data_IF_771060389525
#
_entry.id   IF_771060389525
#
_cell.length_a   1.000
_cell.length_b   1.000
_cell.length_c   1.000
_cell.angle_alpha   90.00
_cell.angle_beta   90.00
_cell.angle_gamma   90.00
#
_symmetry.space_group_name_H-M   'P 1'
#
loop_
_entity.id
_entity.type
_entity.pdbx_description
1 polymer ?
#
# COMPACT_ATOMS: atom_id res chain seq x y z
N UNK A 1 -4.20 -23.89 -44.25
CA UNK A 1 -5.37 -23.18 -43.14
C UNK A 1 -6.52 -22.50 -44.11
N UNK A 2 -8.00 -23.43 -43.87
CA UNK A 2 -9.29 -23.06 -44.54
C UNK A 2 -9.82 -21.55 -44.24
N UNK A 3 -9.94 -20.96 -45.32
CA UNK A 3 -11.07 -20.18 -45.35
C UNK A 3 -11.85 -20.11 -44.29
N UNK A 4 -12.62 -21.12 -43.78
CA UNK A 4 -13.54 -21.19 -42.87
C UNK A 4 -12.39 -20.97 -41.21
N UNK A 5 -11.85 -21.24 -40.99
CA UNK A 5 -10.95 -21.13 -39.89
C UNK A 5 -10.11 -19.75 -39.86
N UNK A 6 -9.84 -19.01 -40.79
CA UNK A 6 -9.47 -17.81 -40.88
C UNK A 6 -10.43 -16.66 -40.25
N UNK A 7 -11.45 -17.17 -40.25
CA UNK A 7 -12.78 -16.17 -40.52
C UNK A 7 -13.22 -16.81 -38.61
N UNK A 8 -12.83 -17.91 -38.28
CA UNK A 8 -13.43 -18.16 -36.96
C UNK A 8 -12.37 -16.97 -36.04
N UNK A 9 -11.28 -17.29 -36.40
CA UNK A 9 -10.20 -16.67 -35.58
C UNK A 9 -9.58 -15.57 -35.84
N UNK A 10 -10.08 -14.72 -36.91
CA UNK A 10 -10.73 -13.41 -37.02
C UNK A 10 -11.75 -12.62 -36.14
N UNK A 11 -13.02 -13.46 -36.18
CA UNK A 11 -13.70 -13.37 -34.87
C UNK A 11 -13.73 -13.43 -33.21
N UNK A 12 -13.03 -14.10 -33.45
CA UNK A 12 -12.61 -14.49 -32.17
C UNK A 12 -11.44 -13.43 -31.30
N UNK A 13 -10.33 -13.02 -32.07
CA UNK A 13 -9.86 -11.88 -32.14
C UNK A 13 -10.47 -10.25 -31.71
N UNK A 14 -11.23 -10.18 -32.54
CA UNK A 14 -12.39 -9.23 -32.02
C UNK A 14 -13.18 -9.21 -31.06
N UNK A 15 -13.62 -10.22 -30.71
CA UNK A 15 -14.54 -10.51 -29.36
C UNK A 15 -13.24 -10.26 -28.16
N UNK A 16 -12.48 -10.86 -28.20
CA UNK A 16 -10.86 -10.79 -27.23
C UNK A 16 -10.30 -8.98 -27.35
N UNK A 17 -10.30 -8.64 -28.49
CA UNK A 17 -10.16 -6.79 -28.43
C UNK A 17 -11.30 -5.94 -27.54
N UNK A 18 -12.42 -6.96 -27.91
CA UNK A 18 -13.79 -5.80 -27.32
C UNK A 18 -13.96 -6.02 -25.79
N UNK A 19 -13.85 -7.36 -25.73
CA UNK A 19 -13.07 -7.54 -24.22
C UNK A 19 -12.11 -6.55 -23.51
N UNK A 20 -10.97 -6.82 -24.05
CA UNK A 20 -10.32 -6.41 -23.70
C UNK A 20 -10.48 -4.49 -23.47
N UNK A 21 -10.93 -4.42 -24.44
CA UNK A 21 -11.08 -2.39 -24.50
C UNK A 21 -12.27 -2.16 -23.27
N UNK A 22 -13.49 -2.91 -23.24
CA UNK A 22 -13.95 -2.98 -21.95
C UNK A 22 -13.82 -3.10 -20.75
N UNK A 23 -12.43 -3.98 -20.57
CA UNK A 23 -12.29 -4.46 -19.59
C UNK A 23 -10.98 -3.18 -19.05
N UNK A 24 -10.38 -1.96 -19.81
CA UNK A 24 -9.95 -1.57 -19.38
C UNK A 24 -10.55 0.14 -19.60
N UNK A 25 -11.72 0.46 -20.55
CA UNK A 25 -12.63 1.46 -19.53
C UNK A 25 -13.40 1.18 -18.49
N UNK A 26 -13.88 0.29 -18.20
CA UNK A 26 -14.99 -0.04 -16.86
C UNK A 26 -14.69 -0.48 -15.72
N UNK A 27 -13.30 -1.34 -15.72
CA UNK A 27 -12.26 -1.86 -14.62
C UNK A 27 -11.89 -1.19 -13.93
N UNK A 28 -11.58 0.00 -14.06
CA UNK A 28 -10.05 1.11 -13.27
C UNK A 28 -8.99 0.10 -13.56
N UNK A 29 -8.80 -0.47 -14.41
CA UNK A 29 -7.39 -1.05 -14.84
C UNK A 29 -6.40 -0.16 -14.84
N UNK A 30 -6.49 1.43 -15.62
CA UNK A 30 -5.96 2.18 -14.76
C UNK A 30 -6.48 3.42 -14.27
N UNK A 31 -7.05 3.31 -13.30
CA UNK A 31 -7.30 4.57 -12.58
C UNK A 31 -6.21 4.51 -11.35
N UNK A 32 -5.68 5.77 -10.99
CA UNK A 32 -4.79 5.83 -9.49
C UNK A 32 -5.35 4.97 -8.32
N UNK A 33 -4.61 4.49 -7.68
CA UNK A 33 -4.75 4.37 -6.49
C UNK A 33 -5.62 4.87 -5.48
N UNK A 34 -6.43 5.41 -4.87
CA UNK A 34 -6.48 6.57 -4.13
C UNK A 34 -5.89 7.01 -3.02
N UNK A 35 -5.34 5.57 -2.56
CA UNK A 35 -4.31 6.39 -1.55
C UNK A 35 -3.08 6.23 -2.23
N UNK A 36 -2.04 6.92 -2.57
CA UNK A 36 -1.08 6.75 -3.69
C UNK A 36 0.29 6.51 -2.92
N UNK A 37 0.69 6.10 -3.29
CA UNK A 37 2.52 5.26 -2.97
C UNK A 37 3.32 6.60 -2.69
N UNK A 38 4.08 6.17 -1.67
CA UNK A 38 4.95 7.69 -1.60
C UNK A 38 6.43 6.72 -0.41
N UNK A 39 7.34 7.19 -0.95
CA UNK A 39 8.29 6.70 0.13
C UNK A 39 9.24 8.46 0.26
N UNK A 40 9.32 8.05 1.32
CA UNK A 40 10.23 9.16 2.13
C UNK A 40 11.60 8.59 2.94
N UNK A 41 12.53 9.07 2.50
CA UNK A 41 13.76 9.15 2.54
C UNK A 41 14.12 9.90 3.22
N UNK A 42 15.46 9.74 4.71
CA UNK A 42 16.24 10.43 5.58
C UNK A 42 17.56 10.05 5.42
N UNK A 43 18.27 11.20 5.58
CA UNK A 43 19.87 10.96 5.52
C UNK A 43 20.51 11.31 6.20
N UNK A 44 21.62 10.88 7.37
CA UNK A 44 22.29 11.30 7.80
C UNK A 44 23.74 11.22 8.34
N UNK A 45 24.32 11.49 7.67
CA UNK A 45 25.89 10.72 8.23
C UNK A 45 25.54 9.83 7.52
N UNK A 46 26.11 8.53 8.24
CA UNK A 46 26.31 6.93 7.04
C UNK A 46 24.66 6.10 7.39
N UNK A 47 23.79 7.07 8.52
CA UNK A 47 22.34 6.45 8.95
C UNK A 47 21.49 6.71 7.68
N UNK A 48 20.67 5.68 7.33
CA UNK A 48 19.56 6.22 6.20
C UNK A 48 18.49 5.86 6.75
N UNK A 49 17.46 6.02 6.37
CA UNK A 49 16.35 6.16 7.04
C UNK A 49 15.06 5.68 5.86
N UNK A 50 14.09 5.14 5.64
CA UNK A 50 13.34 5.13 4.45
C UNK A 50 11.51 4.65 5.49
N UNK A 51 10.76 5.14 4.77
CA UNK A 51 9.67 5.06 5.30
C UNK A 51 8.91 5.24 3.94
N UNK A 52 8.05 3.49 3.39
CA UNK A 52 7.15 3.81 2.18
C UNK A 52 5.78 3.36 2.97
N UNK A 53 4.96 4.61 2.38
CA UNK A 53 3.07 3.96 2.65
C UNK A 53 2.32 4.35 1.67
N UNK A 54 1.24 4.27 1.46
CA UNK A 54 0.36 4.31 0.54
C UNK A 54 -0.42 5.65 1.53
N UNK A 55 -0.75 6.98 0.83
CA UNK A 55 -0.51 7.99 1.53
C UNK A 55 -2.66 7.98 2.08
N UNK A 56 -2.87 7.75 2.68
CA UNK A 56 -4.34 7.74 3.11
C UNK A 56 -4.89 9.40 3.31
N UNK A 57 -6.09 9.44 2.45
CA UNK A 57 -6.67 10.62 2.48
C UNK A 57 -8.24 10.27 3.48
N UNK A 58 -8.58 10.81 4.31
CA UNK A 58 -9.86 11.25 5.46
C UNK A 58 -10.89 10.65 4.36
N UNK A 59 -11.65 11.62 3.11
CA UNK A 59 -12.32 11.37 2.27
C UNK A 59 -13.64 11.63 3.51
N UNK A 60 -13.86 12.87 4.04
CA UNK A 60 -14.91 12.57 5.06
C UNK A 60 -15.80 11.69 6.23
N UNK A 61 -15.19 10.89 5.62
CA UNK A 61 -14.73 9.50 7.22
C UNK A 61 -14.55 9.90 8.21
N UNK A 62 -15.23 9.56 9.06
CA UNK A 62 -14.64 8.76 10.82
C UNK A 62 -13.44 7.95 10.58
N UNK A 63 -12.38 8.52 11.27
CA UNK A 63 -11.16 7.43 10.90
C UNK A 63 -10.87 6.51 12.07
N UNK A 64 -10.51 7.23 13.27
CA UNK A 64 -10.72 6.57 14.80
C UNK A 64 -11.42 6.23 15.51
N UNK A 65 -11.92 6.02 15.83
CA UNK A 65 -13.08 5.15 16.66
C UNK A 65 -14.20 4.71 15.80
N UNK A 66 -13.77 4.54 14.42
CA UNK A 66 -15.19 3.95 13.20
C UNK A 66 -14.14 3.11 12.63
N UNK A 67 -13.68 3.40 11.35
CA UNK A 67 -13.06 2.73 10.45
C UNK A 67 -11.79 2.32 11.12
N UNK A 68 -11.39 2.41 12.02
CA UNK A 68 -9.67 2.33 12.69
C UNK A 68 -10.41 2.32 14.58
N UNK A 69 -10.78 1.12 14.51
CA UNK A 69 -11.48 1.04 16.38
C UNK A 69 -9.87 1.27 17.09
N UNK A 70 -10.11 2.03 18.56
CA UNK A 70 -9.35 2.26 19.30
C UNK A 70 -9.55 0.87 20.17
N UNK A 71 -7.98 0.80 21.00
CA UNK A 71 -7.55 -0.03 21.66
C UNK A 71 -7.49 -1.68 20.51
N UNK A 72 -7.33 -1.53 19.38
CA UNK A 72 -7.64 -2.56 19.02
C UNK A 72 -5.76 -2.65 17.63
N UNK A 73 -5.50 -3.66 17.10
CA UNK A 73 -4.28 -3.79 16.60
C UNK A 73 -4.58 -3.60 15.10
N UNK A 74 -4.00 -2.38 14.31
CA UNK A 74 -4.33 -1.49 13.08
C UNK A 74 -3.14 -1.72 12.64
N UNK A 75 -3.25 -2.55 11.01
CA UNK A 75 -1.71 -2.50 10.37
C UNK A 75 -1.93 -0.76 9.86
N UNK A 76 -0.69 -0.44 9.73
CA UNK A 76 -0.54 1.63 10.06
C UNK A 76 -0.60 1.14 8.40
N UNK A 77 -1.71 2.35 8.06
CA UNK A 77 -1.37 2.98 6.36
C UNK A 77 -3.27 2.33 5.88
N UNK A 78 -2.82 2.71 4.52
CA UNK A 78 -3.48 2.44 3.35
C UNK A 78 -2.79 1.65 2.57
N UNK A 79 -3.94 0.32 1.85
CA UNK A 79 -3.25 -0.76 1.22
C UNK A 79 -2.14 -2.04 1.86
N UNK A 80 -0.92 -1.26 1.24
CA UNK A 80 0.16 -2.42 1.87
C UNK A 80 0.46 -1.89 3.04
N UNK A 81 1.20 -2.75 4.11
CA UNK A 81 1.45 -2.40 5.29
C UNK A 81 2.50 -0.80 5.11
N UNK A 82 2.44 -0.59 5.92
CA UNK A 82 3.91 1.13 6.13
C UNK A 82 4.90 0.06 6.52
N UNK A 83 6.21 0.53 5.90
CA UNK A 83 7.67 -0.23 6.18
C UNK A 83 8.20 1.11 6.85
N UNK A 84 8.94 0.74 7.51
CA UNK A 84 10.09 1.60 8.13
C UNK A 84 11.28 0.65 8.08
N UNK A 85 12.45 1.51 7.40
CA UNK A 85 13.63 0.46 7.23
C UNK A 85 14.73 1.63 7.63
N UNK A 86 15.63 0.89 8.39
CA UNK A 86 17.02 1.66 8.24
C UNK A 86 18.45 0.37 8.35
N UNK A 87 19.42 1.35 7.90
CA UNK A 87 20.60 0.74 7.40
C UNK A 87 21.59 0.45 8.41
N UNK A 88 21.13 1.16 10.13
CA UNK A 88 21.84 0.78 11.72
C UNK A 88 21.13 0.35 12.53
N UNK A 89 21.25 0.11 13.33
CA UNK A 89 20.38 -0.06 14.70
C UNK A 89 20.27 1.20 15.49
N UNK A 90 19.24 1.22 15.69
CA UNK A 90 18.69 2.64 16.61
C UNK A 90 17.68 2.42 17.64
N UNK A 91 17.95 3.62 18.65
CA UNK A 91 17.74 3.65 19.64
C UNK A 91 16.22 4.74 19.66
N UNK A 92 14.70 3.81 20.03
CA UNK A 92 13.63 4.38 19.89
C UNK A 92 13.30 4.38 21.34
N UNK A 93 13.37 5.97 21.81
CA UNK A 93 12.70 6.01 23.24
C UNK A 93 13.36 4.65 24.32
N UNK A 94 13.38 4.10 24.90
CA UNK A 94 13.68 3.15 25.51
C UNK A 94 14.06 1.82 24.84
N UNK A 95 13.67 1.59 23.57
CA UNK A 95 13.61 0.34 23.09
C UNK A 95 15.02 0.39 22.05
N UNK A 96 15.19 -0.69 21.62
CA UNK A 96 16.91 -0.69 20.83
C UNK A 96 16.30 -1.61 19.77
N UNK A 97 16.11 -0.95 18.22
CA UNK A 97 15.45 -1.08 17.15
C UNK A 97 16.86 -1.59 16.44
N UNK A 98 17.27 -3.13 16.20
CA UNK A 98 18.23 -3.68 14.87
C UNK A 98 18.19 -2.43 13.88
N UNK A 99 19.44 -2.33 12.91
CA UNK A 99 19.24 -2.33 11.28
C UNK A 99 18.12 -3.74 10.52
N UNK A 100 17.02 -3.20 9.59
CA UNK A 100 16.73 -3.87 9.24
C UNK A 100 14.95 -3.18 8.34
N UNK A 101 14.37 -3.67 7.91
CA UNK A 101 12.92 -3.39 7.62
C UNK A 101 11.93 -4.29 8.14
N UNK A 102 11.06 -3.22 9.16
CA UNK A 102 9.77 -3.38 9.69
C UNK A 102 8.46 -2.92 9.08
N UNK A 103 7.31 -3.79 9.24
CA UNK A 103 6.30 -3.37 8.99
C UNK A 103 5.75 -2.38 10.32
N UNK A 104 4.85 -1.45 10.03
CA UNK A 104 4.56 -0.80 11.32
C UNK A 104 2.42 -1.04 11.75
N UNK A 105 3.17 -1.37 12.80
CA UNK A 105 1.73 -1.41 13.92
C UNK A 105 1.52 -0.73 14.69
N UNK A 106 0.11 0.25 14.62
CA UNK A 106 -0.54 0.51 15.98
C UNK A 106 -1.36 -0.11 16.98
N UNK A 107 -1.44 0.50 17.86
CA UNK A 107 -2.57 0.31 19.14
C UNK A 107 -3.46 1.84 19.30
N UNK A 108 -4.15 2.45 18.39
CA UNK A 108 -4.38 3.89 18.43
C UNK A 108 -5.49 3.79 19.56
N UNK A 109 -5.54 5.15 20.74
CA UNK A 109 -6.27 5.02 21.78
C UNK A 109 -6.66 6.63 21.72
N UNK A 110 -7.41 7.10 22.48
CA UNK A 110 -7.77 8.32 22.33
C UNK A 110 -6.69 9.97 22.37
N UNK A 111 -5.98 9.44 23.27
CA UNK A 111 -4.65 10.44 23.80
C UNK A 111 -2.99 9.69 23.72
N UNK A 112 -2.64 8.67 23.83
CA UNK A 112 -1.47 8.21 23.17
C UNK A 112 -1.57 6.44 22.69
N UNK A 113 -0.64 6.31 21.76
CA UNK A 113 -0.42 5.37 20.78
C UNK A 113 1.05 4.80 20.91
N UNK A 114 0.42 2.93 20.77
CA UNK A 114 1.29 2.04 21.56
C UNK A 114 1.49 2.00 19.64
N UNK A 115 2.93 2.21 19.66
CA UNK A 115 3.43 2.26 17.95
C UNK A 115 4.65 0.68 17.85
N UNK A 116 4.16 -0.20 17.10
CA UNK A 116 5.02 -1.25 16.82
C UNK A 116 6.13 -1.76 15.76
N UNK A 117 7.16 -2.23 15.40
CA UNK A 117 8.00 -2.26 14.47
C UNK A 117 7.91 -3.71 14.68
N UNK A 118 7.35 -4.57 13.19
CA UNK A 118 7.19 -5.57 13.38
C UNK A 118 7.59 -6.31 12.07
N UNK A 119 8.72 -7.40 12.23
CA UNK A 119 9.51 -8.30 11.05
C UNK A 119 9.23 -9.00 10.60
#
# INVERSE_FOLDING_TARGET
MNRFLKWIIGLLVLVAIGVFVYSVLNDGLLKKPLSPKKIVSFKVDDIELKVFYNRPSKRNREIFGALVPYNQVWRTGANEATTFETNKSLKVGTDSLPAGKYTLWTIPNDSTWHVMFNR
#
